data_IF_710425536637
#
_entry.id   IF_710425536637
#
_cell.length_a   1.000
_cell.length_b   1.000
_cell.length_c   1.000
_cell.angle_alpha   90.00
_cell.angle_beta   90.00
_cell.angle_gamma   90.00
#
_symmetry.space_group_name_H-M   'P 1'
#
loop_
_entity.id
_entity.type
_entity.pdbx_description
1 polymer ?
#
# COMPACT_ATOMS: atom_id res chain seq x y z
N UNK A 1 46.11 -14.75 27.34
CA UNK A 1 45.21 -13.48 27.54
C UNK A 1 44.43 -13.76 25.82
N UNK A 2 43.36 -13.96 26.05
CA UNK A 2 42.33 -14.81 24.87
C UNK A 2 41.70 -13.33 24.86
N UNK A 3 41.92 -13.38 23.61
CA UNK A 3 41.34 -12.07 22.51
C UNK A 3 40.01 -11.65 22.45
N UNK A 4 39.43 -11.05 23.08
CA UNK A 4 37.99 -10.68 22.76
C UNK A 4 37.62 -10.15 21.40
N UNK A 5 37.67 -11.04 20.97
CA UNK A 5 37.27 -10.41 19.04
C UNK A 5 35.59 -9.95 19.26
N UNK A 6 35.06 -9.14 19.31
CA UNK A 6 33.64 -8.22 19.34
C UNK A 6 33.33 -8.53 17.99
N UNK A 7 31.66 -9.26 17.75
CA UNK A 7 31.23 -9.86 17.12
C UNK A 7 30.64 -8.73 16.13
N UNK A 8 31.39 -8.43 15.16
CA UNK A 8 31.36 -7.06 13.56
C UNK A 8 30.34 -7.24 13.23
N UNK A 9 29.12 -8.46 13.15
CA UNK A 9 27.90 -8.94 12.47
C UNK A 9 27.20 -9.04 13.90
N UNK A 10 27.25 -8.44 15.17
CA UNK A 10 26.01 -8.01 16.01
C UNK A 10 25.58 -6.74 15.46
N UNK A 11 24.51 -6.97 14.03
CA UNK A 11 24.10 -5.98 14.14
C UNK A 11 22.80 -5.68 15.07
N UNK A 12 23.16 -4.88 16.26
CA UNK A 12 22.56 -4.01 16.77
C UNK A 12 20.78 -4.13 16.37
N UNK A 13 20.18 -4.65 16.68
CA UNK A 13 18.60 -4.93 16.21
C UNK A 13 18.34 -3.34 16.41
N UNK A 14 18.14 -2.41 15.25
CA UNK A 14 17.94 -1.19 15.76
C UNK A 14 15.91 -1.40 15.67
N UNK A 15 15.75 -1.24 16.96
CA UNK A 15 13.96 -0.87 16.70
C UNK A 15 13.98 -0.19 15.87
N UNK A 16 12.93 -0.87 14.94
CA UNK A 16 12.57 0.23 14.04
C UNK A 16 11.92 1.63 14.59
N UNK A 17 12.85 2.36 14.13
CA UNK A 17 12.36 3.48 14.52
C UNK A 17 11.48 4.31 14.00
N UNK A 18 10.41 4.63 14.65
CA UNK A 18 9.16 5.36 14.50
C UNK A 18 9.23 6.58 13.40
N UNK A 19 8.28 6.08 12.31
CA UNK A 19 8.31 7.06 11.09
C UNK A 19 8.07 8.78 12.25
N UNK A 20 9.28 9.97 11.55
CA UNK A 20 9.24 11.06 12.20
C UNK A 20 7.33 11.93 11.51
N UNK A 21 7.28 12.41 12.06
CA UNK A 21 5.39 12.89 12.62
C UNK A 21 5.42 13.35 11.00
N UNK A 22 6.07 14.52 10.13
CA UNK A 22 6.51 14.42 8.85
C UNK A 22 6.41 13.29 8.04
N UNK A 23 7.18 12.17 8.25
CA UNK A 23 6.86 11.13 7.03
C UNK A 23 5.72 11.03 7.30
N UNK A 24 5.08 10.67 8.56
CA UNK A 24 3.81 10.19 8.95
C UNK A 24 2.44 10.84 8.24
N UNK A 25 2.80 12.37 8.45
CA UNK A 25 1.97 13.58 7.68
C UNK A 25 1.69 13.24 6.24
N UNK A 26 3.13 13.21 5.37
CA UNK A 26 3.54 12.68 4.01
C UNK A 26 2.58 11.36 3.71
N UNK A 27 2.85 10.26 4.40
CA UNK A 27 2.40 9.22 4.00
C UNK A 27 0.94 9.28 3.75
N UNK A 28 0.40 10.17 5.11
CA UNK A 28 -1.19 10.29 5.41
C UNK A 28 -1.86 10.64 4.05
N UNK A 29 -1.07 12.13 3.23
CA UNK A 29 -1.09 12.97 2.55
C UNK A 29 -1.55 11.78 0.87
N UNK A 30 -0.47 11.32 1.27
CA UNK A 30 -0.58 10.11 -0.28
C UNK A 30 -1.65 9.06 -0.25
N UNK A 31 -1.71 8.87 1.14
CA UNK A 31 -3.22 7.51 0.81
C UNK A 31 -4.25 8.11 0.90
N UNK A 32 -4.56 9.51 1.19
CA UNK A 32 -5.91 10.12 0.79
C UNK A 32 -6.17 10.87 -0.47
N UNK A 33 -4.87 11.16 -1.13
CA UNK A 33 -4.61 11.36 -2.73
C UNK A 33 -5.25 9.93 -3.53
N UNK A 34 -4.15 8.61 -3.05
CA UNK A 34 -4.81 7.72 -3.87
C UNK A 34 -6.02 7.08 -3.52
N UNK A 35 -6.76 7.21 -2.21
CA UNK A 35 -8.22 7.19 -2.11
C UNK A 35 -9.01 8.27 -2.80
N UNK A 36 -8.79 9.22 -2.90
CA UNK A 36 -9.70 10.12 -3.90
C UNK A 36 -9.47 9.64 -5.32
N UNK A 37 -8.68 9.39 -5.95
CA UNK A 37 -8.33 8.95 -7.28
C UNK A 37 -9.31 7.87 -7.50
N UNK A 38 -9.00 6.89 -6.86
CA UNK A 38 -9.42 5.64 -6.74
C UNK A 38 -11.59 5.42 -6.90
N UNK A 39 -11.63 6.75 -5.48
CA UNK A 39 -13.27 6.65 -5.55
C UNK A 39 -13.80 7.71 -6.45
N UNK A 40 -12.91 8.30 -6.94
CA UNK A 40 -13.34 9.79 -8.47
C UNK A 40 -13.72 8.41 -9.67
N UNK A 41 -12.72 7.62 -9.92
CA UNK A 41 -12.53 6.73 -11.15
C UNK A 41 -13.41 5.93 -11.40
N UNK A 42 -14.35 5.81 -12.31
CA UNK A 42 -15.14 5.22 -12.89
C UNK A 42 -14.78 3.71 -13.43
N UNK A 43 -13.51 3.74 -13.92
CA UNK A 43 -13.02 2.61 -14.52
C UNK A 43 -11.10 2.63 -13.83
N UNK A 44 -10.68 1.52 -13.95
CA UNK A 44 -9.15 1.44 -13.29
C UNK A 44 -7.94 2.69 -13.66
N UNK A 45 -7.72 3.25 -12.52
CA UNK A 45 -7.04 4.46 -13.45
C UNK A 45 -5.36 4.45 -13.80
N UNK A 46 -5.13 3.24 -13.57
CA UNK A 46 -3.74 2.99 -13.59
C UNK A 46 -3.48 2.07 -14.88
N UNK A 47 -2.73 2.23 -16.02
CA UNK A 47 -2.25 2.24 -17.53
C UNK A 47 -2.11 0.40 -17.46
N UNK A 48 -1.59 -0.08 -16.54
CA UNK A 48 -1.49 -1.59 -16.56
C UNK A 48 -1.18 -2.30 -15.40
N UNK A 49 -1.14 -3.78 -14.94
CA UNK A 49 -1.53 -4.30 -13.65
C UNK A 49 -0.39 -4.38 -12.87
N UNK A 50 0.71 -4.49 -13.42
CA UNK A 50 2.18 -3.89 -12.65
C UNK A 50 1.85 -2.56 -11.79
N UNK A 51 1.67 -1.95 -12.53
CA UNK A 51 1.23 -0.19 -11.92
C UNK A 51 0.17 -0.24 -10.73
N UNK A 52 -0.79 -0.94 -11.04
CA UNK A 52 -2.47 -1.59 -10.11
C UNK A 52 -1.56 -1.84 -8.74
N UNK A 53 -0.65 -3.64 -9.17
CA UNK A 53 -0.29 -4.16 -7.66
C UNK A 53 0.75 -3.10 -6.53
N UNK A 54 2.17 -2.29 -7.96
CA UNK A 54 2.14 -1.17 -7.08
C UNK A 54 1.95 -0.37 -6.00
N UNK A 55 0.46 0.06 -6.73
CA UNK A 55 -0.32 1.21 -6.09
C UNK A 55 -0.76 0.67 -4.43
N UNK A 56 -1.32 -0.78 -5.21
CA UNK A 56 -1.74 -1.13 -4.02
C UNK A 56 -0.57 -1.75 -2.92
N UNK A 57 -0.08 -2.26 -3.26
CA UNK A 57 1.34 -2.66 -2.13
C UNK A 57 1.65 -1.25 -1.40
N UNK A 58 2.25 -0.26 -2.24
CA UNK A 58 2.16 1.02 -1.75
C UNK A 58 1.31 1.81 -0.34
N UNK A 59 -0.08 1.43 -0.78
CA UNK A 59 -1.17 1.58 0.09
C UNK A 59 -1.45 0.83 1.63
N UNK A 60 -1.11 -0.61 1.11
CA UNK A 60 -0.93 -1.34 2.04
C UNK A 60 0.52 -1.20 2.87
N UNK A 61 1.44 -0.92 2.74
CA UNK A 61 3.02 -0.41 3.61
C UNK A 61 2.25 1.02 3.78
N UNK A 62 1.84 1.47 3.29
CA UNK A 62 1.59 3.47 3.57
C UNK A 62 0.64 3.04 5.23
N UNK A 63 -0.84 2.39 4.97
CA UNK A 63 -1.13 2.15 6.24
C UNK A 63 -1.00 2.10 7.32
N UNK A 64 0.32 1.05 7.23
CA UNK A 64 1.00 0.71 8.47
C UNK A 64 2.00 1.36 9.05
N UNK A 65 2.19 2.25 8.77
CA UNK A 65 3.08 3.75 9.24
C UNK A 65 1.79 4.70 9.94
N UNK A 66 0.58 4.38 10.01
CA UNK A 66 -0.64 5.10 10.47
C UNK A 66 -0.98 4.63 11.80
N UNK A 67 -1.45 5.32 12.63
CA UNK A 67 -1.69 4.91 13.72
C UNK A 67 -2.86 3.49 13.53
N UNK A 68 -3.16 2.56 13.92
CA UNK A 68 -3.48 1.32 13.42
C UNK A 68 -5.26 1.30 12.89
N UNK A 69 -6.04 2.64 13.82
CA UNK A 69 -7.89 2.44 13.62
C UNK A 69 -7.83 3.37 12.50
N UNK A 70 -6.71 4.39 12.13
CA UNK A 70 -6.73 5.23 11.00
C UNK A 70 -6.41 4.41 9.99
N UNK A 71 -5.61 3.77 9.88
CA UNK A 71 -4.29 3.14 8.69
C UNK A 71 -5.77 1.96 8.22
N UNK A 72 -6.50 1.25 9.04
CA UNK A 72 -7.14 0.24 9.27
C UNK A 72 -8.98 0.86 8.74
N UNK A 73 -9.38 1.80 8.73
CA UNK A 73 -10.29 2.16 8.06
C UNK A 73 -9.87 3.01 7.08
N UNK A 74 -8.87 3.34 6.05
CA UNK A 74 -8.19 3.84 5.46
C UNK A 74 -8.49 2.60 4.09
N UNK A 75 -7.72 1.66 4.90
CA UNK A 75 -7.37 0.50 4.17
C UNK A 75 -9.05 0.21 3.63
N UNK A 76 -9.94 -0.35 4.41
CA UNK A 76 -11.27 -0.58 4.03
C UNK A 76 -12.14 0.12 3.33
N UNK A 77 -12.08 1.43 3.13
CA UNK A 77 -12.64 2.01 1.85
C UNK A 77 -11.61 1.87 0.85
N UNK A 78 -10.58 1.97 0.85
CA UNK A 78 -9.36 1.72 -0.24
C UNK A 78 -9.67 0.22 -1.22
N UNK A 79 -10.21 -0.92 -0.51
CA UNK A 79 -10.24 -2.20 -0.52
C UNK A 79 -11.99 -2.56 -1.39
N UNK A 80 -12.40 -1.45 -0.99
CA UNK A 80 -14.24 -1.89 -1.10
C UNK A 80 -14.47 -0.93 -2.67
N UNK A 81 -12.96 0.32 -2.92
CA UNK A 81 -13.45 0.74 -3.87
C UNK A 81 -12.21 -0.07 -5.20
N UNK A 82 -11.26 -0.34 -4.58
CA UNK A 82 -10.71 -1.38 -5.90
C UNK A 82 -11.46 -2.57 -6.20
N UNK A 83 -12.23 -3.22 -5.12
CA UNK A 83 -12.98 -3.94 -5.82
C UNK A 83 -14.06 -3.86 -6.75
N UNK A 84 -15.16 -2.77 -6.43
CA UNK A 84 -15.44 -2.37 -7.46
C UNK A 84 -14.92 -1.76 -9.10
N UNK A 85 -13.87 -1.06 -9.11
CA UNK A 85 -12.76 -1.16 -10.48
C UNK A 85 -12.62 -2.13 -11.11
N UNK A 86 -12.46 -3.63 -10.29
CA UNK A 86 -11.15 -4.73 -10.34
C UNK A 86 -13.07 -5.36 -10.95
N UNK A 87 -14.03 -5.40 -10.54
CA UNK A 87 -15.35 -5.63 -11.16
C UNK A 87 -15.57 -5.07 -12.69
N UNK A 88 -15.50 -3.88 -12.61
CA UNK A 88 -16.12 -2.69 -13.80
C UNK A 88 -14.91 -3.48 -15.06
N UNK A 89 -13.75 -3.75 -14.91
CA UNK A 89 -12.55 -4.40 -15.81
C UNK A 89 -12.68 -5.39 -15.99
N UNK A 90 -13.56 -6.13 -15.34
CA UNK A 90 -13.71 -7.92 -15.80
C UNK A 90 -14.80 -7.82 -16.49
N UNK A 91 -16.45 -6.85 -15.96
CA UNK A 91 -17.17 -6.85 -16.89
C UNK A 91 -17.25 -6.41 -18.08
N UNK A 92 -15.88 -5.08 -18.02
CA UNK A 92 -15.72 -5.19 -19.96
C UNK A 92 -15.13 -6.48 -20.84
N UNK A 93 -14.70 -7.26 -20.25
CA UNK A 93 -14.26 -7.99 -20.45
C UNK A 93 -15.60 -9.43 -20.62
N UNK A 94 -15.96 -9.53 -21.80
CA UNK A 94 -16.59 -10.37 -22.32
C UNK A 94 -16.25 -11.67 -22.37
N UNK A 95 -17.17 -12.78 -21.60
CA UNK A 95 -16.31 -14.28 -21.56
C UNK A 95 -16.08 -14.87 -23.23
N UNK A 96 -14.45 -14.60 -23.29
CA UNK A 96 -14.68 -15.39 -24.94
C UNK A 96 -14.95 -16.78 -24.76
N UNK A 97 -16.00 -17.22 -25.32
CA UNK A 97 -16.71 -18.30 -25.19
C UNK A 97 -16.51 -18.72 -26.67
N UNK A 98 -14.70 -19.02 -26.68
CA UNK A 98 -14.89 -19.68 -28.35
C UNK A 98 -14.85 -21.35 -28.43
N UNK A 99 -15.41 -21.46 -29.06
CA UNK A 99 -15.99 -22.86 -29.39
C UNK A 99 -14.83 -23.54 -29.94
#
# INVERSE_FOLDING_TARGET
>A
MPDVQADLFATSRCAPEQPSDEVVAAIRERLHATLALVKSATAMPWANTLVIIREENAFRFGKEALPPDEGAALWAEFDAEMERLYAAMNDGREPDTGE
#
